data_IF_494380427062
#
_entry.id   IF_494380427062
#
_cell.length_a   1.000
_cell.length_b   1.000
_cell.length_c   1.000
_cell.angle_alpha   90.00
_cell.angle_beta   90.00
_cell.angle_gamma   90.00
#
_symmetry.space_group_name_H-M   'P 1'
#
loop_
_entity.id
_entity.type
_entity.pdbx_description
1 polymer ?
#
# COMPACT_ATOMS: atom_id res chain seq x y z
N UNK A 1 9.21 23.18 5.22
CA UNK A 1 8.97 22.84 3.90
C UNK A 1 9.77 21.26 3.73
N UNK A 2 11.10 20.99 4.04
CA UNK A 2 11.64 20.13 3.83
C UNK A 2 10.80 18.98 4.54
N UNK A 3 10.03 18.66 5.13
CA UNK A 3 9.14 17.80 5.87
C UNK A 3 8.13 17.18 5.34
N UNK A 4 7.32 18.20 4.74
CA UNK A 4 6.13 18.21 4.11
C UNK A 4 6.30 17.46 2.28
N UNK A 5 7.61 18.05 1.74
CA UNK A 5 8.20 17.66 0.43
C UNK A 5 8.14 16.24 0.35
N UNK A 6 9.41 15.96 1.30
CA UNK A 6 9.89 14.40 1.83
C UNK A 6 8.92 13.99 2.02
N UNK A 7 7.72 13.49 2.81
CA UNK A 7 6.68 13.00 2.84
C UNK A 7 6.11 12.55 1.79
N UNK A 8 5.42 13.94 1.08
CA UNK A 8 4.46 13.62 0.01
C UNK A 8 4.88 13.02 -1.10
N UNK A 9 5.99 13.29 -1.61
CA UNK A 9 6.26 12.70 -3.03
C UNK A 9 7.38 10.68 -2.71
N UNK A 10 8.11 11.11 -1.24
CA UNK A 10 8.74 9.43 -0.78
C UNK A 10 7.85 8.93 0.00
N UNK A 11 8.20 9.18 1.03
CA UNK A 11 8.13 8.51 2.36
C UNK A 11 6.70 8.35 2.60
N UNK A 12 5.53 8.94 2.33
CA UNK A 12 4.21 8.95 2.36
C UNK A 12 4.42 7.55 1.51
N UNK A 13 3.97 7.35 0.60
CA UNK A 13 3.14 6.51 -0.47
C UNK A 13 3.64 5.04 -0.05
N UNK A 14 5.51 5.21 0.47
CA UNK A 14 6.13 3.94 0.56
C UNK A 14 5.93 3.13 1.95
N UNK A 15 5.53 4.02 2.82
CA UNK A 15 5.74 3.80 4.10
C UNK A 15 4.23 3.00 4.58
N UNK A 16 3.18 3.86 3.51
CA UNK A 16 2.12 3.44 4.11
C UNK A 16 1.59 2.05 2.73
N UNK A 17 2.14 2.25 2.05
CA UNK A 17 2.07 0.54 0.97
C UNK A 17 2.98 -0.41 2.26
N UNK A 18 3.99 -0.22 2.58
CA UNK A 18 4.58 -1.17 3.73
C UNK A 18 3.77 -2.08 4.22
N UNK A 19 3.35 -0.86 5.34
CA UNK A 19 2.21 -1.08 6.65
C UNK A 19 1.11 -1.96 6.26
N UNK A 20 0.91 -1.48 4.99
CA UNK A 20 -0.66 -1.98 4.69
C UNK A 20 -0.64 -3.10 4.07
N UNK A 21 0.76 -3.63 3.70
CA UNK A 21 1.31 -5.01 3.19
C UNK A 21 0.88 -5.56 3.63
N UNK A 22 1.83 -5.43 5.29
CA UNK A 22 1.95 -6.02 6.20
C UNK A 22 0.55 -6.65 7.24
N UNK A 23 -0.31 -5.89 7.18
CA UNK A 23 -1.37 -6.33 8.10
C UNK A 23 -2.60 -6.18 7.28
N UNK A 24 -2.74 -5.56 6.17
CA UNK A 24 -3.93 -6.24 5.30
C UNK A 24 -3.83 -7.24 4.09
N UNK A 25 -2.81 -6.94 3.65
CA UNK A 25 -2.01 -8.11 2.42
C UNK A 25 -1.65 -8.99 3.16
N UNK A 26 -1.40 -9.29 4.22
CA UNK A 26 -1.22 -10.90 4.99
C UNK A 26 -2.70 -11.45 5.24
N UNK A 27 -3.54 -10.57 5.67
CA UNK A 27 -5.04 -11.29 5.96
C UNK A 27 -5.35 -11.20 4.46
N UNK A 28 -5.27 -10.95 3.43
CA UNK A 28 -5.79 -11.61 2.14
C UNK A 28 -4.95 -13.09 1.97
N UNK A 29 -3.96 -12.60 1.89
CA UNK A 29 -3.06 -14.14 1.57
C UNK A 29 -3.52 -15.43 2.30
N UNK A 30 -3.60 -14.65 3.98
CA UNK A 30 -4.20 -16.76 4.82
C UNK A 30 -5.54 -16.39 4.06
N UNK A 31 -6.52 -15.48 3.97
CA UNK A 31 -7.67 -15.86 3.54
C UNK A 31 -8.18 -16.83 2.26
N UNK A 32 -7.32 -16.69 1.61
CA UNK A 32 -7.38 -16.70 0.34
C UNK A 32 -6.66 -18.58 0.70
N UNK A 33 -5.48 -18.64 1.13
CA UNK A 33 -4.92 -19.58 1.58
C UNK A 33 -5.50 -20.75 2.62
N UNK A 34 -6.99 -20.27 3.65
CA UNK A 34 -7.52 -20.69 3.76
C UNK A 34 -8.52 -21.80 2.92
N UNK A 35 -9.16 -20.53 2.52
CA UNK A 35 -9.91 -21.21 1.06
C UNK A 35 -9.60 -22.15 0.39
N UNK A 36 -8.54 -22.49 0.05
CA UNK A 36 -7.70 -23.15 -0.79
C UNK A 36 -7.51 -24.20 -0.29
N UNK A 37 -7.13 -24.69 1.18
CA UNK A 37 -6.52 -25.76 2.21
C UNK A 37 -8.26 -26.35 2.51
N UNK A 38 -9.37 -25.68 2.29
CA UNK A 38 -10.72 -26.12 2.45
C UNK A 38 -12.00 -26.64 1.75
N UNK A 39 -10.68 -26.47 0.40
CA UNK A 39 -11.25 -26.68 -0.67
C UNK A 39 -12.28 -25.98 -1.40
N UNK A 40 -12.75 -24.72 -0.92
CA UNK A 40 -14.07 -23.76 -1.19
C UNK A 40 -13.20 -23.18 -2.64
N UNK A 41 -12.24 -22.96 -2.79
CA UNK A 41 -12.06 -22.68 -4.25
C UNK A 41 -12.08 -23.69 -5.23
N UNK A 42 -11.92 -24.89 -4.89
CA UNK A 42 -12.27 -25.97 -6.01
C UNK A 42 -13.91 -26.09 -6.09
N UNK A 43 -14.73 -25.91 -5.08
CA UNK A 43 -16.26 -25.89 -5.00
C UNK A 43 -16.76 -24.61 -5.47
N UNK A 44 -16.06 -23.54 -5.81
CA UNK A 44 -16.48 -22.65 -6.49
C UNK A 44 -16.30 -22.76 -8.07
N UNK A 45 -15.51 -23.48 -8.77
CA UNK A 45 -15.05 -24.19 -9.90
C UNK A 45 -16.31 -25.16 -10.27
N UNK A 46 -16.46 -26.36 -9.31
CA UNK A 46 -18.09 -27.20 -9.55
C UNK A 46 -19.11 -26.33 -9.49
N UNK A 47 -19.10 -25.18 -9.11
CA UNK A 47 -20.42 -24.32 -9.32
C UNK A 47 -20.58 -23.81 -10.59
N UNK A 48 -19.46 -24.21 -11.27
CA UNK A 48 -19.22 -23.16 -12.75
C UNK A 48 -18.83 -21.87 -12.66
N UNK A 49 -18.40 -21.64 -11.21
CA UNK A 49 -17.93 -19.93 -11.04
C UNK A 49 -16.75 -19.96 -11.60
N UNK A 50 -16.40 -18.55 -12.00
CA UNK A 50 -15.05 -18.42 -12.13
C UNK A 50 -14.09 -18.10 -10.65
N UNK A 51 -13.42 -18.59 -10.02
CA UNK A 51 -12.51 -18.08 -8.65
C UNK A 51 -11.32 -16.99 -8.63
N UNK A 52 -10.87 -16.66 -10.15
CA UNK A 52 -9.91 -15.57 -10.00
C UNK A 52 -11.18 -14.44 -10.33
N UNK A 53 -11.86 -14.28 -10.97
CA UNK A 53 -12.69 -12.94 -11.06
C UNK A 53 -13.33 -13.09 -10.02
N UNK A 54 -14.29 -14.15 -8.84
CA UNK A 54 -14.56 -13.69 -7.81
C UNK A 54 -14.29 -13.08 -6.68
N UNK A 55 -12.89 -13.53 -6.43
CA UNK A 55 -12.31 -13.45 -5.60
C UNK A 55 -11.26 -12.30 -5.59
N UNK A 56 -10.62 -12.33 -7.04
CA UNK A 56 -9.06 -11.74 -6.93
C UNK A 56 -9.57 -10.12 -7.86
N UNK A 57 -10.16 -10.29 -8.40
CA UNK A 57 -10.92 -8.84 -9.06
C UNK A 57 -11.45 -7.85 -8.08
N UNK A 58 -12.43 -8.59 -7.11
CA UNK A 58 -12.40 -7.41 -5.94
C UNK A 58 -11.53 -6.80 -5.14
N UNK A 59 -10.59 -7.83 -4.63
CA UNK A 59 -9.32 -7.62 -4.05
C UNK A 59 -8.44 -6.22 -4.52
N UNK A 60 -8.43 -6.72 -5.95
CA UNK A 60 -7.77 -5.28 -6.59
C UNK A 60 -8.50 -4.21 -6.44
N UNK A 61 -9.44 -4.26 -7.40
CA UNK A 61 -10.56 -2.94 -6.83
C UNK A 61 -10.17 -2.57 -5.61
N UNK A 62 -10.45 -3.21 -4.21
CA UNK A 62 -10.14 -2.79 -3.04
C UNK A 62 -8.83 -2.22 -2.61
N UNK A 63 -7.75 -2.90 -3.28
CA UNK A 63 -6.72 -2.09 -2.94
C UNK A 63 -6.19 -1.17 -4.09
N UNK A 64 -6.74 -0.71 -5.20
CA UNK A 64 -6.75 0.57 -5.93
C UNK A 64 -7.38 1.52 -5.16
N UNK A 65 -8.35 1.44 -4.18
CA UNK A 65 -9.19 2.45 -3.65
C UNK A 65 -8.72 2.53 -2.30
N UNK A 66 -8.33 1.67 -1.49
CA UNK A 66 -8.00 1.89 -0.38
C UNK A 66 -6.30 2.50 -0.26
N UNK A 67 -5.41 1.96 -0.95
CA UNK A 67 -3.75 2.60 -1.20
C UNK A 67 -3.85 4.11 -1.21
N UNK A 68 -4.55 4.45 -2.22
CA UNK A 68 -4.50 5.98 -2.17
C UNK A 68 -5.28 6.48 -0.71
N UNK A 69 -6.22 6.14 -0.52
CA UNK A 69 -6.84 6.75 0.54
C UNK A 69 -6.07 6.82 2.18
N UNK A 70 -5.33 5.66 1.70
CA UNK A 70 -4.37 5.41 3.12
C UNK A 70 -3.26 6.44 3.07
N UNK A 71 -2.52 6.88 1.98
CA UNK A 71 -1.72 7.05 1.84
C UNK A 71 -1.90 9.13 2.28
N UNK A 72 -3.18 9.52 1.87
CA UNK A 72 -3.09 10.90 2.29
C UNK A 72 -3.72 10.84 3.78
N UNK A 73 -4.47 9.76 4.12
CA UNK A 73 -4.46 9.78 5.60
C UNK A 73 -2.83 10.24 6.55
N UNK A 74 -1.65 9.42 5.81
CA UNK A 74 -0.85 9.29 6.31
C UNK A 74 -0.40 10.41 6.75
N UNK A 75 -0.23 11.08 4.94
CA UNK A 75 0.09 12.83 4.66
C UNK A 75 -0.07 13.76 5.64
N UNK A 76 -1.42 13.58 5.73
CA UNK A 76 -2.26 14.62 6.74
C UNK A 76 -1.57 14.41 7.80
N UNK A 77 -1.70 13.32 8.99
CA UNK A 77 -1.06 13.29 9.82
C UNK A 77 0.38 13.63 10.02
N UNK A 78 1.30 13.11 8.95
CA UNK A 78 2.36 13.01 9.09
C UNK A 78 2.83 14.93 9.28
N UNK A 79 2.07 15.51 8.40
CA UNK A 79 1.73 17.23 8.11
C UNK A 79 1.54 17.58 9.61
N UNK A 80 0.72 17.03 10.33
CA UNK A 80 0.29 17.22 11.52
C UNK A 80 1.60 17.43 12.73
N UNK A 81 2.03 16.30 12.77
CA UNK A 81 3.48 16.06 13.42
C UNK A 81 4.45 16.54 13.12
N UNK A 82 4.78 16.97 12.00
CA UNK A 82 5.60 18.32 11.71
C UNK A 82 5.41 19.59 11.80
N UNK A 83 4.13 20.49 11.95
CA UNK A 83 3.46 20.96 12.23
C UNK A 83 4.05 21.04 14.17
N UNK A 84 3.63 20.12 14.69
CA UNK A 84 3.40 20.03 16.26
C UNK A 84 4.93 20.50 16.55
N UNK A 85 6.38 19.63 15.97
CA UNK A 85 7.64 19.72 16.24
C UNK A 85 8.05 21.15 16.17
N UNK A 86 7.41 21.78 14.77
CA UNK A 86 8.36 22.60 13.79
C UNK A 86 8.00 23.63 15.20
N UNK A 87 6.47 24.41 15.23
CA UNK A 87 5.86 25.01 15.80
C UNK A 87 6.25 25.07 17.18
N UNK A 88 5.45 24.60 18.12
CA UNK A 88 5.24 24.00 19.39
C UNK A 88 6.39 24.12 20.07
N UNK A 89 7.51 23.16 19.55
CA UNK A 89 8.53 22.70 20.12
C UNK A 89 10.12 23.79 19.99
N UNK A 90 10.09 23.58 18.47
CA UNK A 90 11.38 24.57 18.09
C UNK A 90 10.80 25.76 17.55
N UNK A 91 9.39 26.03 17.98
CA UNK A 91 9.44 27.98 18.25
C UNK A 91 9.35 28.76 16.80
N UNK A 92 8.98 27.85 15.60
CA UNK A 92 8.88 28.39 14.30
C UNK A 92 7.47 29.16 14.20
N UNK A 93 7.15 30.24 14.01
CA UNK A 93 6.21 31.08 13.19
C UNK A 93 5.34 29.95 12.51
N UNK A 94 3.98 29.90 12.72
CA UNK A 94 3.10 29.10 11.86
C UNK A 94 2.82 29.68 10.88
N UNK A 95 3.00 31.12 10.59
CA UNK A 95 2.26 31.79 9.25
C UNK A 95 3.81 31.31 8.02
N UNK A 96 5.44 31.04 8.42
CA UNK A 96 6.37 30.73 8.41
C UNK A 96 6.24 28.99 7.55
N UNK A 97 5.66 28.50 8.74
CA UNK A 97 5.10 26.87 8.18
C UNK A 97 4.55 26.59 7.04
N UNK A 98 2.89 27.48 7.32
CA UNK A 98 1.54 27.44 6.04
C UNK A 98 2.79 28.03 4.83
N UNK A 99 3.17 29.30 5.08
CA UNK A 99 3.68 29.59 4.03
C UNK A 99 4.09 29.08 3.23
N UNK A 100 5.42 28.61 3.43
CA UNK A 100 6.43 27.80 2.97
C UNK A 100 6.12 26.50 2.56
N UNK A 101 4.96 25.98 3.04
CA UNK A 101 4.58 24.61 2.56
C UNK A 101 3.71 24.72 1.42
N UNK A 102 3.06 25.80 1.12
CA UNK A 102 2.40 26.43 -0.06
C UNK A 102 2.95 26.57 -1.50
N UNK A 103 4.12 27.24 -0.78
CA UNK A 103 5.26 27.31 -2.05
C UNK A 103 5.83 26.32 -2.67
N UNK A 104 6.27 25.38 -1.95
CA UNK A 104 6.78 24.15 -1.92
C UNK A 104 6.17 22.96 -2.47
N UNK A 105 4.81 22.92 -1.88
CA UNK A 105 4.35 21.43 -2.77
C UNK A 105 2.60 22.60 -3.55
N UNK A 106 3.49 21.70 -5.16
CA UNK A 106 2.56 21.46 -5.99
C UNK A 106 1.51 20.85 -6.41
N UNK A 107 0.15 21.05 -6.79
CA UNK A 107 -0.93 19.87 -7.46
C UNK A 107 -0.51 18.61 -7.73
N UNK A 108 1.07 18.84 -8.64
CA UNK A 108 1.84 18.00 -9.28
C UNK A 108 2.32 17.11 -8.25
N UNK A 109 2.80 17.27 -7.03
CA UNK A 109 2.74 16.33 -6.23
C UNK A 109 2.28 15.78 -5.64
N UNK A 110 1.26 16.30 -5.41
CA UNK A 110 0.19 15.11 -5.54
C UNK A 110 -0.30 14.29 -5.84
N UNK A 111 -0.82 14.44 -6.87
CA UNK A 111 -0.77 13.21 -8.13
C UNK A 111 -0.10 12.72 -8.37
N UNK A 112 1.27 12.89 -8.20
CA UNK A 112 1.83 11.89 -8.47
C UNK A 112 2.47 10.64 -7.12
N UNK A 113 1.87 11.32 -6.15
CA UNK A 113 1.55 10.67 -4.41
C UNK A 113 0.63 9.61 -4.68
N UNK A 114 -0.70 10.18 -4.90
CA UNK A 114 -1.97 9.46 -5.38
C UNK A 114 -1.40 8.42 -6.98
N UNK A 115 -1.06 8.78 -8.28
CA UNK A 115 -0.69 7.05 -8.62
C UNK A 115 0.63 6.49 -8.65
N UNK A 116 1.40 7.16 -7.68
CA UNK A 116 2.65 6.09 -6.98
C UNK A 116 1.76 5.08 -5.83
N UNK A 117 0.78 5.88 -5.25
CA UNK A 117 -0.44 4.71 -4.02
C UNK A 117 -1.22 3.53 -4.87
N UNK A 118 -1.98 4.24 -6.23
CA UNK A 118 -2.45 3.50 -7.19
C UNK A 118 -1.78 2.09 -7.48
N UNK A 119 -0.36 2.47 -8.21
CA UNK A 119 0.49 1.26 -8.27
C UNK A 119 0.91 0.49 -7.65
N UNK A 120 0.94 0.86 -6.19
CA UNK A 120 1.32 0.18 -5.22
C UNK A 120 0.22 -0.59 -4.62
N UNK A 121 -0.90 -0.25 -4.54
CA UNK A 121 -2.52 -0.89 -4.39
C UNK A 121 -2.28 -2.30 -5.48
N UNK A 122 -1.97 -2.25 -6.93
CA UNK A 122 -2.36 -3.19 -7.39
C UNK A 122 -1.03 -3.88 -7.59
N UNK A 123 -0.11 -3.92 -7.00
CA UNK A 123 0.96 -4.60 -7.23
C UNK A 123 0.86 -5.33 -6.23
N UNK A 124 0.28 -4.92 -4.80
CA UNK A 124 0.50 -5.95 -3.38
C UNK A 124 -0.33 -6.59 -3.95
N UNK A 125 -1.96 -6.32 -4.10
CA UNK A 125 -3.16 -7.07 -4.03
C UNK A 125 -2.90 -7.95 -5.16
N UNK A 126 -2.06 -7.99 -6.28
CA UNK A 126 -1.94 -9.15 -7.12
C UNK A 126 -0.37 -10.06 -6.52
N UNK A 127 0.17 -9.50 -6.07
CA UNK A 127 1.08 -10.75 -5.31
C UNK A 127 0.66 -11.34 -4.30
N UNK A 128 0.07 -10.86 -2.93
CA UNK A 128 -0.99 -11.36 -2.18
C UNK A 128 -2.04 -12.19 -2.47
N UNK A 129 -2.84 -11.55 -3.30
CA UNK A 129 -3.60 -12.89 -4.24
C UNK A 129 -2.75 -14.46 -4.92
N UNK A 130 -1.94 -13.80 -5.65
CA UNK A 130 -1.30 -14.66 -6.16
C UNK A 130 -0.17 -15.98 -5.32
N UNK A 131 -0.33 -15.61 -4.13
CA UNK A 131 0.80 -16.20 -3.40
C UNK A 131 -0.11 -16.92 -2.03
N UNK A 132 -1.76 -16.67 -1.92
CA UNK A 132 -2.78 -16.87 -1.38
C UNK A 132 -3.26 -18.13 -2.26
N UNK A 133 -3.63 -17.95 -3.67
CA UNK A 133 -3.87 -19.14 -4.14
C UNK A 133 -3.26 -19.93 -4.71
N UNK A 134 -2.24 -20.49 -4.54
CA UNK A 134 -0.71 -21.28 -4.59
C UNK A 134 -0.35 -21.88 -3.61
N UNK A 135 -1.19 -21.77 -2.41
CA UNK A 135 -1.02 -22.00 -0.94
C UNK A 135 -0.71 -23.70 -0.98
N UNK A 136 0.19 -24.16 -0.61
CA UNK A 136 0.39 -25.98 -0.42
C UNK A 136 -0.38 -26.25 1.00
N UNK A 137 -0.32 -27.76 0.54
CA UNK A 137 -1.10 -28.22 1.59
C UNK A 137 -1.05 -27.90 3.14
N UNK A 138 -1.69 -27.78 4.08
CA UNK A 138 -1.87 -27.49 5.59
C UNK A 138 -1.54 -26.15 6.31
N UNK A 139 -2.12 -25.71 7.01
CA UNK A 139 -1.99 -24.53 8.31
C UNK A 139 -0.64 -24.02 7.73
N UNK A 140 0.29 -24.55 8.09
CA UNK A 140 2.09 -24.27 8.10
C UNK A 140 2.21 -23.57 6.52
N UNK A 141 1.30 -24.08 5.41
CA UNK A 141 1.81 -23.32 3.85
C UNK A 141 0.86 -22.55 3.73
N UNK A 142 -0.46 -22.27 4.61
CA UNK A 142 -0.50 -20.76 4.42
C UNK A 142 0.07 -19.99 5.59
N UNK A 143 0.63 -20.33 6.63
CA UNK A 143 1.64 -19.40 7.08
C UNK A 143 2.89 -18.91 6.56
N UNK A 144 3.80 -19.94 5.76
CA UNK A 144 5.07 -19.55 4.96
C UNK A 144 4.74 -18.48 3.59
N UNK A 145 3.15 -18.95 3.02
CA UNK A 145 3.04 -18.36 1.93
C UNK A 145 2.64 -16.71 2.15
N UNK A 146 2.26 -16.17 3.12
CA UNK A 146 1.47 -15.03 3.72
C UNK A 146 2.61 -14.79 4.10
N UNK A 147 4.19 -14.74 4.95
CA UNK A 147 5.62 -13.86 5.04
C UNK A 147 6.02 -14.16 3.91
N UNK A 148 5.98 -14.98 3.05
CA UNK A 148 6.79 -14.96 1.41
C UNK A 148 5.85 -13.40 1.12
N UNK A 149 4.67 -13.57 0.32
CA UNK A 149 3.58 -12.38 -0.10
C UNK A 149 4.26 -11.18 0.47
N UNK A 150 4.41 -11.06 1.57
CA UNK A 150 4.55 -10.15 2.59
C UNK A 150 6.26 -9.37 2.03
N UNK A 151 7.06 -10.36 1.96
CA UNK A 151 8.28 -10.20 1.62
C UNK A 151 8.71 -9.70 0.60
N UNK A 152 7.69 -10.58 -0.39
CA UNK A 152 7.64 -9.96 -1.97
C UNK A 152 7.14 -8.96 -2.36
N UNK A 153 5.99 -8.42 -1.78
CA UNK A 153 5.33 -7.22 -2.07
C UNK A 153 6.20 -6.44 -1.05
N UNK A 154 7.14 -6.75 -0.26
CA UNK A 154 7.98 -5.16 -0.08
C UNK A 154 8.89 -4.95 -0.76
N UNK A 155 9.53 -6.05 -1.45
CA UNK A 155 10.00 -5.54 -2.04
C UNK A 155 10.21 -5.26 -3.44
N UNK A 156 9.06 -5.63 -3.96
CA UNK A 156 8.75 -4.95 -4.83
C UNK A 156 7.78 -3.41 -4.96
N UNK A 157 7.55 -3.22 -4.25
CA UNK A 157 7.04 -1.57 -3.49
C UNK A 157 8.54 -0.95 -3.79
N UNK A 158 9.39 -1.43 -3.10
CA UNK A 158 11.04 -0.54 -2.89
C UNK A 158 11.72 -0.45 -4.56
N UNK A 159 11.11 -2.00 -5.41
CA UNK A 159 12.14 -2.04 -6.61
C UNK A 159 11.26 -0.72 -7.27
N UNK A 160 9.97 -0.62 -7.15
CA UNK A 160 8.35 -0.07 -8.27
C UNK A 160 9.20 1.30 -7.91
N UNK A 161 9.08 1.63 -6.52
CA UNK A 161 9.63 3.31 -5.77
C UNK A 161 10.47 3.91 -6.88
N UNK A 162 11.50 2.88 -6.91
CA UNK A 162 13.03 3.42 -7.36
C UNK A 162 12.74 3.72 -8.83
N UNK A 163 11.95 2.80 -9.63
CA UNK A 163 11.22 3.61 -10.92
C UNK A 163 10.78 4.43 -11.31
N UNK A 164 9.38 4.59 -10.43
CA UNK A 164 9.07 5.90 -10.20
C UNK A 164 10.36 6.92 -9.97
N UNK A 165 10.70 7.32 -9.12
CA UNK A 165 11.79 8.04 -8.69
C UNK A 165 12.57 8.39 -10.16
N UNK A 166 13.19 7.52 -10.38
CA UNK A 166 14.15 7.73 -11.85
C UNK A 166 13.20 7.61 -13.15
N UNK A 167 12.12 8.09 -13.30
CA UNK A 167 11.27 8.24 -14.53
C UNK A 167 10.87 9.76 -13.91
N UNK A 168 10.93 9.86 -13.03
CA UNK A 168 9.91 11.65 -12.76
C UNK A 168 10.98 12.32 -12.29
N UNK A 169 11.96 12.32 -12.02
CA UNK A 169 12.78 13.27 -11.67
C UNK A 169 12.79 14.95 -12.64
#
# INVERSE_FOLDING_TARGET
PAVALSLIRELGPVLAALMVTGRAGSALTAELGIMRISEQIDALTVMALNPMRYLVAPAILAGVVTFPLMTAIFDVVGIFGGYLVGVELLGLSEGTYFGEMQTFVDMTDIMLGVWKSVSFGVIVTWVCAYKGFRVGHGAEGVARATTQAVVLSSVLILVWDYFFGSVWK
#
